data_IF_733487340350
#
_entry.id   IF_733487340350
#
_cell.length_a   1.000
_cell.length_b   1.000
_cell.length_c   1.000
_cell.angle_alpha   90.00
_cell.angle_beta   90.00
_cell.angle_gamma   90.00
#
_symmetry.space_group_name_H-M   'P 1'
#
loop_
_entity.id
_entity.type
_entity.pdbx_description
1 polymer ?
#
# COMPACT_ATOMS: atom_id res chain seq x y z
N UNK A 1 -9.35 -5.38 -4.03
CA UNK A 1 -9.20 -6.94 -3.43
C UNK A 1 -10.90 -7.06 -3.90
N UNK A 2 -12.03 -5.62 -3.15
CA UNK A 2 -13.33 -6.39 -3.10
C UNK A 2 -13.54 -6.18 -4.13
N UNK A 3 -13.48 -6.35 -5.46
CA UNK A 3 -14.39 -6.35 -6.97
C UNK A 3 -13.80 -7.54 -7.32
N UNK A 4 -12.59 -8.50 -7.28
CA UNK A 4 -11.32 -9.47 -7.46
C UNK A 4 -12.31 -10.99 -7.22
N UNK A 5 -12.66 -11.56 -8.70
CA UNK A 5 -13.41 -12.66 -8.58
C UNK A 5 -12.22 -14.11 -7.27
N UNK A 6 -13.15 -14.47 -6.70
CA UNK A 6 -12.60 -15.40 -5.61
C UNK A 6 -11.81 -16.36 -5.97
N UNK A 7 -12.11 -16.98 -7.02
CA UNK A 7 -10.63 -17.88 -7.78
C UNK A 7 -9.91 -17.25 -8.37
N UNK A 8 -9.28 -15.97 -8.24
CA UNK A 8 -8.20 -14.97 -8.56
C UNK A 8 -6.41 -15.62 -7.49
N UNK A 9 -5.74 -15.86 -8.60
CA UNK A 9 -4.83 -16.01 -7.26
C UNK A 9 -4.78 -14.92 -6.53
N UNK A 10 -4.85 -13.75 -7.01
CA UNK A 10 -4.48 -12.62 -5.90
C UNK A 10 -5.09 -12.08 -5.20
N UNK A 11 -6.73 -12.66 -5.49
CA UNK A 11 -7.26 -13.04 -4.10
C UNK A 11 -7.09 -14.09 -2.91
N UNK A 12 -5.93 -15.24 -3.29
CA UNK A 12 -6.08 -16.27 -2.47
C UNK A 12 -4.44 -15.88 -1.73
N UNK A 13 -3.33 -14.61 -2.61
CA UNK A 13 -2.50 -14.26 -2.06
C UNK A 13 -2.63 -13.41 -0.80
N UNK A 14 -3.91 -12.58 -1.34
CA UNK A 14 -4.51 -11.37 -0.17
C UNK A 14 -4.66 -11.92 1.34
N UNK A 15 -5.78 -13.07 0.90
CA UNK A 15 -5.98 -13.78 2.64
C UNK A 15 -4.73 -14.64 2.87
N UNK A 16 -4.03 -15.36 2.20
CA UNK A 16 -2.87 -15.75 2.97
C UNK A 16 -1.74 -14.69 3.74
N UNK A 17 -1.76 -13.24 3.42
CA UNK A 17 -0.75 -12.57 3.70
C UNK A 17 -1.84 -12.02 4.86
N UNK A 18 -2.98 -11.78 5.10
CA UNK A 18 -3.93 -11.47 5.81
C UNK A 18 -4.02 -12.97 6.81
N UNK A 19 -3.83 -13.87 6.97
CA UNK A 19 -3.61 -14.66 7.68
C UNK A 19 -2.15 -15.54 7.89
N UNK A 20 -1.08 -14.69 7.92
CA UNK A 20 0.28 -15.52 7.93
C UNK A 20 0.11 -16.83 7.22
N UNK A 21 0.03 -17.07 6.10
CA UNK A 21 0.34 -18.41 5.16
C UNK A 21 0.15 -19.99 6.09
N UNK A 22 -0.26 -19.93 7.20
CA UNK A 22 -0.21 -21.47 7.89
C UNK A 22 -0.44 -22.28 7.68
N UNK A 23 -2.42 -21.93 7.39
CA UNK A 23 -3.46 -22.78 7.41
C UNK A 23 -4.45 -22.70 6.28
N UNK A 24 -4.32 -21.92 5.38
CA UNK A 24 -5.33 -21.68 4.73
C UNK A 24 -5.40 -22.64 3.49
N UNK A 25 -6.13 -23.59 3.46
CA UNK A 25 -6.81 -24.57 2.31
C UNK A 25 -7.76 -23.48 1.22
N UNK A 26 -7.80 -24.20 -0.09
CA UNK A 26 -8.61 -23.95 -0.98
C UNK A 26 -9.78 -24.03 -0.45
N UNK A 27 -10.69 -25.25 -0.07
CA UNK A 27 -11.99 -25.14 0.67
C UNK A 27 -11.93 -24.00 1.75
N UNK A 28 -11.01 -23.58 2.75
CA UNK A 28 -11.94 -22.92 3.48
C UNK A 28 -11.58 -21.05 2.61
N UNK A 29 -10.80 -20.93 1.87
CA UNK A 29 -11.34 -19.62 1.12
C UNK A 29 -12.47 -20.03 0.60
N UNK A 30 -13.09 -20.89 -0.54
CA UNK A 30 -14.36 -20.89 -1.63
C UNK A 30 -15.42 -20.76 -0.32
N UNK A 31 -15.56 -21.34 1.08
CA UNK A 31 -16.44 -21.08 1.74
C UNK A 31 -16.76 -19.62 2.70
N UNK A 32 -15.46 -18.92 2.99
CA UNK A 32 -15.29 -17.49 3.79
C UNK A 32 -15.83 -16.27 3.33
N UNK A 33 -17.05 -15.65 4.14
CA UNK A 33 -17.48 -14.46 3.65
C UNK A 33 -16.14 -13.45 3.57
N UNK A 34 -15.70 -12.88 2.08
CA UNK A 34 -14.69 -11.86 2.25
C UNK A 34 -14.98 -10.65 3.06
N UNK A 35 -13.43 -10.66 4.23
CA UNK A 35 -13.71 -9.60 4.57
C UNK A 35 -13.67 -8.27 3.88
N UNK A 36 -14.48 -7.02 4.22
CA UNK A 36 -14.89 -5.85 4.04
C UNK A 36 -13.55 -4.95 4.43
N UNK A 37 -13.21 -3.71 3.92
CA UNK A 37 -12.49 -2.75 4.12
C UNK A 37 -12.15 -2.76 5.21
N UNK A 38 -13.51 -2.31 6.14
CA UNK A 38 -13.53 -1.84 7.56
C UNK A 38 -13.25 -3.07 8.45
N UNK A 39 -13.47 -4.54 7.85
CA UNK A 39 -12.95 -5.92 8.55
C UNK A 39 -11.58 -6.02 8.66
N UNK A 40 -10.91 -5.78 7.20
CA UNK A 40 -9.62 -5.42 7.36
C UNK A 40 -8.79 -4.24 8.04
N UNK A 41 -9.16 -3.06 8.02
CA UNK A 41 -8.12 -2.23 9.09
C UNK A 41 -8.42 -2.57 10.56
N UNK A 42 -9.69 -2.91 11.01
CA UNK A 42 -10.29 -3.49 12.60
C UNK A 42 -9.23 -4.51 12.53
N UNK A 43 -8.69 -5.50 11.85
CA UNK A 43 -7.92 -6.03 12.10
C UNK A 43 -6.19 -5.95 12.07
N UNK A 44 -5.97 -4.51 11.23
CA UNK A 44 -4.57 -4.07 11.56
C UNK A 44 -4.86 -3.54 12.77
N UNK A 45 -5.67 -3.04 13.12
CA UNK A 45 -5.81 -2.17 14.77
C UNK A 45 -5.21 -2.85 15.82
N UNK A 46 -5.35 -4.34 15.53
CA UNK A 46 -4.88 -4.99 16.83
C UNK A 46 -3.67 -5.91 16.56
N UNK A 47 -2.83 -5.70 15.55
CA UNK A 47 -1.70 -6.45 14.80
C UNK A 47 -0.47 -5.40 15.61
N UNK A 48 0.39 -5.69 15.87
CA UNK A 48 1.48 -4.87 16.52
C UNK A 48 2.45 -4.53 15.11
N UNK A 49 2.66 -2.96 14.74
CA UNK A 49 3.34 -2.84 13.59
C UNK A 49 4.38 -4.11 13.36
N UNK A 50 5.41 -4.40 14.38
CA UNK A 50 6.21 -5.18 13.83
C UNK A 50 6.08 -6.81 13.62
N UNK A 51 4.60 -7.12 13.71
CA UNK A 51 4.39 -8.09 13.51
C UNK A 51 3.33 -8.16 12.10
N UNK A 52 3.04 -6.93 11.44
CA UNK A 52 2.13 -6.59 10.85
C UNK A 52 2.99 -7.45 9.18
N UNK A 53 2.32 -7.78 8.31
CA UNK A 53 2.62 -8.20 6.68
C UNK A 53 3.20 -6.91 5.96
N UNK A 54 4.16 -7.32 5.58
CA UNK A 54 4.84 -5.83 4.94
C UNK A 54 4.08 -5.20 3.93
N UNK A 55 3.19 -5.82 3.30
CA UNK A 55 2.29 -5.07 2.43
C UNK A 55 1.43 -3.97 3.36
N UNK A 56 1.41 -4.55 4.23
CA UNK A 56 0.34 -2.96 4.80
C UNK A 56 1.49 -2.62 6.68
N UNK A 57 2.21 -2.74 6.54
CA UNK A 57 2.90 -2.51 7.71
C UNK A 57 3.32 -1.01 7.61
N UNK A 58 3.34 -0.06 8.69
CA UNK A 58 3.92 1.45 8.16
C UNK A 58 5.28 1.71 8.31
N UNK A 59 5.43 1.94 6.60
CA UNK A 59 6.80 2.55 6.08
C UNK A 59 7.90 2.94 6.92
N UNK A 60 7.87 3.17 8.09
CA UNK A 60 8.43 3.80 9.40
C UNK A 60 9.24 2.49 10.02
N UNK A 61 8.72 1.20 10.00
CA UNK A 61 8.91 -0.09 10.23
C UNK A 61 9.80 -0.59 9.16
N UNK A 62 9.95 -0.40 8.21
CA UNK A 62 10.30 -0.74 6.93
C UNK A 62 11.46 -0.12 6.00
N UNK A 63 11.20 0.99 5.80
CA UNK A 63 12.46 1.61 5.41
C UNK A 63 13.30 2.11 6.38
N UNK A 64 13.46 1.88 7.30
CA UNK A 64 14.55 2.66 8.76
C UNK A 64 15.09 3.71 8.53
N UNK A 65 14.03 5.13 8.46
CA UNK A 65 14.10 6.19 8.08
C UNK A 65 15.30 6.73 9.48
N UNK A 66 15.38 6.51 10.76
CA UNK A 66 16.13 6.04 11.61
C UNK A 66 17.74 5.76 11.21
N UNK A 67 17.94 4.96 10.82
CA UNK A 67 19.11 4.13 10.04
C UNK A 67 19.78 4.64 8.89
N UNK A 68 18.88 4.83 8.30
CA UNK A 68 19.51 5.19 6.68
C UNK A 68 19.42 6.58 6.21
N UNK A 69 20.43 7.57 6.15
CA UNK A 69 20.29 8.90 5.59
C UNK A 69 20.06 8.95 4.11
N UNK A 70 18.17 8.96 3.91
CA UNK A 70 17.94 8.64 2.59
C UNK A 70 18.25 10.68 1.61
N UNK A 71 19.07 10.72 1.00
CA UNK A 71 18.74 12.06 0.04
C UNK A 71 18.07 12.76 -0.77
N UNK A 72 17.00 11.02 -0.72
CA UNK A 72 15.98 11.94 -1.39
C UNK A 72 14.66 10.56 -1.29
N UNK A 73 13.58 11.28 -0.81
CA UNK A 73 12.25 10.55 -0.28
C UNK A 73 11.04 11.69 -1.45
N UNK A 74 10.89 10.36 -2.39
CA UNK A 74 9.69 10.65 -3.90
C UNK A 74 8.27 10.62 -3.84
N UNK A 75 7.21 10.95 -4.14
CA UNK A 75 6.02 10.86 -4.27
C UNK A 75 5.33 10.34 -5.19
N UNK A 76 4.43 9.17 -5.28
CA UNK A 76 3.58 9.11 -6.47
C UNK A 76 3.04 9.90 -7.05
N UNK A 77 2.31 11.34 -6.43
CA UNK A 77 1.72 12.37 -6.82
C UNK A 77 2.47 13.40 -7.40
N UNK A 78 3.71 13.13 -7.72
CA UNK A 78 4.51 13.76 -8.38
C UNK A 78 6.10 13.30 -9.38
N UNK A 79 5.76 11.53 -9.42
CA UNK A 79 6.69 10.49 -10.12
C UNK A 79 7.35 11.46 -11.05
N UNK A 80 6.52 11.77 -12.04
CA UNK A 80 7.41 12.42 -13.45
C UNK A 80 8.40 13.79 -12.89
N UNK A 81 8.13 14.80 -11.60
CA UNK A 81 8.82 15.39 -11.06
C UNK A 81 9.93 14.93 -10.57
N UNK A 82 9.71 14.54 -9.96
CA UNK A 82 10.84 13.60 -8.68
C UNK A 82 11.62 12.57 -9.43
N UNK A 83 11.39 11.95 -10.34
CA UNK A 83 12.51 11.01 -11.39
C UNK A 83 12.91 11.77 -11.84
N UNK A 84 12.75 13.05 -12.54
CA UNK A 84 13.54 13.62 -13.09
C UNK A 84 14.74 14.73 -12.34
N UNK A 85 14.28 15.05 -11.01
CA UNK A 85 14.75 15.29 -9.70
C UNK A 85 16.04 14.50 -9.72
N UNK A 86 15.75 13.16 -9.73
CA UNK A 86 16.74 11.92 -9.14
C UNK A 86 17.58 11.39 -10.36
N UNK A 87 17.23 11.85 -11.96
CA UNK A 87 18.23 11.52 -13.01
C UNK A 87 18.95 12.31 -12.83
N UNK A 88 18.25 13.91 -12.80
CA UNK A 88 19.86 14.82 -12.64
C UNK A 88 21.07 14.99 -12.02
N UNK A 89 19.85 14.63 -10.50
CA UNK A 89 20.72 14.21 -9.04
C UNK A 89 21.93 12.99 -9.22
N UNK A 90 22.43 12.22 -9.96
CA UNK A 90 22.88 11.18 -10.36
C UNK A 90 23.89 11.27 -11.70
N UNK A 91 23.28 12.47 -12.28
CA UNK A 91 24.18 12.65 -13.39
C UNK A 91 23.83 12.70 -14.57
N UNK A 92 22.48 11.91 -14.89
CA UNK A 92 22.13 11.75 -15.91
C UNK A 92 20.66 12.43 -16.62
N UNK A 93 20.84 13.98 -17.10
CA UNK A 93 20.09 14.83 -17.26
C UNK A 93 19.04 14.46 -18.45
N UNK A 94 19.61 13.86 -19.41
CA UNK A 94 19.04 13.52 -20.84
C UNK A 94 18.43 12.39 -20.49
N UNK A 95 17.82 11.57 -19.53
CA UNK A 95 17.29 10.42 -19.25
C UNK A 95 15.70 10.99 -18.75
N UNK A 96 14.40 10.09 -19.38
CA UNK A 96 13.59 10.54 -19.01
C UNK A 96 12.36 9.63 -18.37
N UNK A 97 11.84 9.75 -17.65
CA UNK A 97 11.16 8.57 -16.93
C UNK A 97 10.14 8.40 -17.88
N UNK A 98 9.43 7.12 -18.12
CA UNK A 98 8.15 7.05 -18.98
C UNK A 98 7.27 7.30 -18.45
N UNK A 99 6.48 7.77 -18.98
CA UNK A 99 4.83 8.46 -18.99
C UNK A 99 4.17 7.08 -18.68
N UNK A 100 2.97 7.18 -18.07
CA UNK A 100 2.44 5.88 -18.36
C UNK A 100 1.56 5.84 -19.44
N UNK A 101 1.86 6.37 -20.34
CA UNK A 101 0.95 6.10 -21.86
C UNK A 101 2.04 5.24 -22.58
N UNK A 102 3.34 5.28 -22.22
CA UNK A 102 4.16 4.97 -23.20
C UNK A 102 4.34 3.99 -22.20
N UNK A 103 4.46 2.89 -21.00
CA UNK A 103 4.29 1.82 -20.58
C UNK A 103 2.71 0.97 -20.62
N UNK A 104 2.01 1.68 -21.02
CA UNK A 104 0.41 0.87 -21.20
C UNK A 104 0.24 0.57 -20.24
N UNK A 105 0.32 1.36 -18.83
CA UNK A 105 -0.10 0.98 -17.39
C UNK A 105 -1.36 1.48 -17.31
N UNK A 106 -2.17 0.60 -17.07
CA UNK A 106 -3.73 1.57 -16.61
C UNK A 106 -3.36 1.69 -15.03
N UNK A 107 -4.32 3.15 -15.59
CA UNK A 107 -4.44 3.96 -13.83
C UNK A 107 -5.47 2.91 -12.86
N UNK A 108 -4.94 2.80 -11.77
CA UNK A 108 -5.24 1.58 -10.68
C UNK A 108 -7.10 1.87 -10.04
N UNK A 109 -7.75 2.69 -10.76
CA UNK A 109 -9.06 3.33 -10.34
C UNK A 109 -9.53 4.01 -9.06
N UNK A 110 -8.41 4.13 -8.12
CA UNK A 110 -8.43 4.22 -6.57
C UNK A 110 -8.99 5.34 -6.69
N UNK A 111 -8.98 6.53 -7.31
CA UNK A 111 -10.06 8.04 -7.23
C UNK A 111 -11.38 7.39 -7.21
N UNK A 112 -12.27 6.57 -7.56
CA UNK A 112 -13.25 6.05 -7.60
C UNK A 112 -13.90 5.55 -6.09
N UNK A 113 -13.21 4.86 -5.76
CA UNK A 113 -13.80 4.14 -4.44
C UNK A 113 -13.59 4.68 -3.21
N UNK A 114 -12.94 5.72 -3.28
CA UNK A 114 -12.14 6.99 -1.92
C UNK A 114 -13.37 6.92 -0.79
N UNK A 115 -14.28 7.55 -1.40
CA UNK A 115 -15.39 8.42 -0.73
C UNK A 115 -16.24 7.36 0.27
N UNK A 116 -16.48 6.28 -0.46
CA UNK A 116 -17.47 5.04 0.10
C UNK A 116 -16.27 4.33 1.02
N UNK A 117 -14.93 4.25 0.73
CA UNK A 117 -14.57 3.51 1.66
C UNK A 117 -13.84 4.20 3.18
N UNK A 118 -13.47 5.49 3.03
CA UNK A 118 -12.97 6.59 3.49
C UNK A 118 -13.98 7.67 4.78
N UNK A 119 -14.78 6.73 5.18
CA UNK A 119 -15.88 7.55 6.41
C UNK A 119 -14.99 8.23 6.73
N UNK A 120 -15.34 9.25 7.85
CA UNK A 120 -14.69 10.14 8.83
C UNK A 120 -13.65 8.99 9.96
N UNK A 121 -15.07 8.40 10.25
CA UNK A 121 -14.28 6.80 11.37
C UNK A 121 -13.07 6.03 10.68
N UNK A 122 -13.18 5.74 9.76
CA UNK A 122 -11.92 5.17 9.00
C UNK A 122 -11.07 5.69 8.52
N UNK A 123 -11.07 6.89 8.77
CA UNK A 123 -9.85 8.02 8.23
C UNK A 123 -8.97 8.57 9.47
N UNK A 124 -9.89 8.36 10.53
CA UNK A 124 -9.13 8.33 12.06
C UNK A 124 -8.53 6.75 12.64
N UNK A 125 -8.91 5.84 11.83
CA UNK A 125 -8.62 4.19 12.14
C UNK A 125 -7.20 4.10 11.50
N UNK A 126 -7.61 5.02 10.11
CA UNK A 126 -6.07 5.05 9.39
C UNK A 126 -4.87 5.55 9.88
N UNK A 127 -5.55 6.92 10.37
CA UNK A 127 -4.31 7.90 10.67
C UNK A 127 -3.76 7.10 12.25
N UNK A 128 -4.57 6.47 13.50
CA UNK A 128 -4.07 5.79 14.13
C UNK A 128 -2.77 4.85 13.72
N UNK A 129 -3.32 4.24 12.78
CA UNK A 129 -2.02 3.25 12.07
C UNK A 129 -1.12 3.98 11.52
N UNK A 130 -0.95 4.55 11.19
CA UNK A 130 0.13 5.32 10.40
C UNK A 130 0.26 6.52 10.46
N UNK A 131 0.35 7.27 11.92
CA UNK A 131 0.48 8.65 11.96
C UNK A 131 2.14 9.64 11.93
N UNK A 132 2.68 8.57 12.56
CA UNK A 132 4.32 8.54 12.09
C UNK A 132 4.54 8.76 11.17
N UNK A 133 4.12 7.36 10.18
CA UNK A 133 4.07 8.05 8.77
C UNK A 133 3.83 8.63 7.89
N UNK A 134 2.53 9.49 8.56
CA UNK A 134 2.18 10.69 8.12
C UNK A 134 2.62 12.05 8.74
N UNK A 135 3.27 11.85 9.69
CA UNK A 135 4.46 13.14 10.22
C UNK A 135 5.88 13.05 9.98
N UNK A 136 6.45 12.31 9.53
CA UNK A 136 7.70 11.54 8.91
C UNK A 136 7.50 12.25 7.69
N UNK A 137 6.59 11.29 6.59
CA UNK A 137 6.40 11.57 5.01
C UNK A 137 6.06 13.20 4.70
N UNK A 138 5.51 13.94 5.53
CA UNK A 138 4.55 15.10 5.38
C UNK A 138 3.36 15.03 4.41
N UNK A 139 2.46 13.96 5.13
CA UNK A 139 1.02 13.99 4.64
C UNK A 139 0.08 14.27 5.98
#
# INVERSE_FOLDING_TARGET
FLNKAGSLDEYRLFMAQLFDYKDIKDRDLANQPRPSFRAFVDELLKTDPEDMNLHWRPQTYVCGFDMLPYDFIGRFERLEEDAHHVLRTIGMPNESFPSQDQIRFSSTGSGALSNELYTRSMMLKIRILYDVDFFILGY
#
